data_IF_634134437913
#
_entry.id   IF_634134437913
#
_cell.length_a   1.000
_cell.length_b   1.000
_cell.length_c   1.000
_cell.angle_alpha   90.00
_cell.angle_beta   90.00
_cell.angle_gamma   90.00
#
_symmetry.space_group_name_H-M   'P 1'
#
loop_
_entity.id
_entity.type
_entity.pdbx_description
1 polymer ?
#
# COMPACT_ATOMS: atom_id res chain seq x y z
N UNK A 1 -20.10 -28.10 18.56
CA UNK A 1 -19.09 -28.40 19.77
C UNK A 1 -18.48 -26.48 19.86
N UNK A 2 -19.19 -25.95 20.86
CA UNK A 2 -18.75 -24.46 21.32
C UNK A 2 -17.47 -24.69 22.44
N UNK A 3 -16.40 -23.60 21.45
CA UNK A 3 -14.88 -23.63 22.11
C UNK A 3 -15.44 -22.37 22.71
N UNK A 4 -15.42 -22.70 23.99
CA UNK A 4 -14.92 -21.62 25.07
C UNK A 4 -14.19 -20.58 24.84
N UNK A 5 -14.45 -19.25 24.63
CA UNK A 5 -13.92 -17.65 24.37
C UNK A 5 -12.01 -17.80 25.31
N UNK A 6 -11.96 -18.98 26.38
CA UNK A 6 -10.42 -19.30 26.90
C UNK A 6 -10.18 -20.35 26.36
N UNK A 7 -9.92 -20.50 25.56
CA UNK A 7 -8.64 -21.80 24.52
C UNK A 7 -8.62 -20.95 23.24
N UNK A 8 -9.05 -20.19 22.47
CA UNK A 8 -8.32 -19.31 21.26
C UNK A 8 -6.93 -18.83 21.00
N UNK A 9 -6.25 -19.64 20.79
CA UNK A 9 -4.82 -19.52 20.75
C UNK A 9 -4.28 -18.69 19.82
N UNK A 10 -5.24 -19.13 18.38
CA UNK A 10 -4.64 -18.49 17.03
C UNK A 10 -5.97 -17.72 16.28
N UNK A 11 -5.40 -17.29 15.28
CA UNK A 11 -5.99 -16.16 14.37
C UNK A 11 -6.73 -17.01 13.69
N UNK A 12 -6.36 -18.67 13.21
CA UNK A 12 -7.34 -18.93 12.25
C UNK A 12 -8.46 -19.61 13.10
N UNK A 13 -8.37 -19.83 14.36
CA UNK A 13 -9.61 -20.33 15.59
C UNK A 13 -10.16 -18.78 15.66
N UNK A 14 -10.00 -17.99 15.78
CA UNK A 14 -10.96 -16.64 16.28
C UNK A 14 -11.75 -16.41 14.65
N UNK A 15 -11.35 -16.22 13.84
CA UNK A 15 -11.75 -16.27 12.84
C UNK A 15 -13.22 -17.56 12.39
N UNK A 16 -12.59 -18.76 12.57
CA UNK A 16 -13.75 -20.16 12.47
C UNK A 16 -14.94 -19.90 13.64
N UNK A 17 -14.76 -19.33 14.59
CA UNK A 17 -15.63 -19.00 15.59
C UNK A 17 -16.31 -17.84 15.58
N UNK A 18 -15.73 -16.75 14.40
CA UNK A 18 -16.52 -15.56 14.04
C UNK A 18 -17.74 -16.30 12.80
N UNK A 19 -16.97 -16.94 11.98
CA UNK A 19 -17.66 -17.27 10.68
C UNK A 19 -19.06 -18.31 11.35
N UNK A 20 -18.54 -19.11 12.24
CA UNK A 20 -20.28 -19.79 13.07
C UNK A 20 -21.10 -18.70 13.50
N UNK A 21 -20.52 -17.74 14.29
CA UNK A 21 -21.22 -16.68 14.84
C UNK A 21 -22.24 -15.89 14.16
N UNK A 22 -22.15 -15.77 12.36
CA UNK A 22 -23.11 -15.13 11.98
C UNK A 22 -24.29 -15.41 11.01
N UNK A 23 -24.60 -16.96 11.07
CA UNK A 23 -25.78 -17.62 11.22
C UNK A 23 -26.05 -17.00 9.87
N UNK A 24 -26.05 -16.83 8.74
CA UNK A 24 -26.49 -16.40 7.51
C UNK A 24 -25.70 -16.98 6.27
N UNK A 25 -26.80 -18.38 5.76
CA UNK A 25 -26.49 -18.91 4.51
C UNK A 25 -26.50 -18.72 2.90
N UNK A 26 -25.74 -17.01 3.16
CA UNK A 26 -25.80 -16.75 1.32
C UNK A 26 -24.03 -16.30 1.25
N UNK A 27 -24.10 -15.85 2.26
CA UNK A 27 -22.76 -15.05 2.40
C UNK A 27 -21.41 -15.85 2.70
N UNK A 28 -21.53 -16.71 3.21
CA UNK A 28 -20.90 -17.54 3.71
C UNK A 28 -19.30 -17.95 3.37
N UNK A 29 -19.31 -17.80 1.77
CA UNK A 29 -18.24 -18.76 1.26
C UNK A 29 -17.49 -17.37 0.50
N UNK A 30 -18.13 -15.99 0.52
CA UNK A 30 -17.09 -14.74 0.00
C UNK A 30 -16.30 -14.17 1.47
N UNK A 31 -17.49 -14.14 2.57
CA UNK A 31 -16.52 -13.47 4.26
C UNK A 31 -15.46 -14.94 4.51
N UNK A 32 -15.90 -15.71 4.45
CA UNK A 32 -14.97 -17.34 4.23
C UNK A 32 -13.56 -17.02 3.41
N UNK A 33 -13.49 -16.79 2.35
CA UNK A 33 -12.77 -16.35 1.48
C UNK A 33 -11.72 -15.19 1.84
N UNK A 34 -12.77 -14.08 2.47
CA UNK A 34 -11.64 -12.97 2.40
C UNK A 34 -11.21 -12.82 3.88
N UNK A 35 -11.74 -13.52 4.83
CA UNK A 35 -11.15 -13.56 6.22
C UNK A 35 -10.05 -15.13 6.03
N UNK A 36 -10.04 -16.24 5.14
CA UNK A 36 -8.67 -16.75 5.39
C UNK A 36 -7.46 -16.06 4.67
N UNK A 37 -7.89 -14.98 3.56
CA UNK A 37 -6.79 -14.46 2.76
C UNK A 37 -6.30 -13.53 4.10
N UNK A 38 -6.56 -13.23 4.87
CA UNK A 38 -6.44 -12.04 5.89
C UNK A 38 -5.94 -12.92 7.15
N UNK A 39 -6.20 -13.96 7.21
CA UNK A 39 -5.02 -15.40 8.05
C UNK A 39 -4.26 -15.31 7.55
N UNK A 40 -4.12 -15.51 5.92
CA UNK A 40 -3.07 -16.17 5.35
C UNK A 40 -1.89 -14.71 5.41
N UNK A 41 -2.15 -13.80 5.40
CA UNK A 41 -1.48 -12.47 5.64
C UNK A 41 -1.17 -12.29 6.78
N UNK A 42 -1.92 -12.79 7.59
CA UNK A 42 -1.18 -11.90 9.28
C UNK A 42 -0.54 -12.87 9.74
N UNK A 43 -0.78 -14.41 9.22
CA UNK A 43 -0.37 -15.75 9.74
C UNK A 43 -1.45 -16.29 11.05
N UNK A 44 -1.57 -17.85 10.43
CA UNK A 44 -2.79 -18.25 10.65
C UNK A 44 -2.62 -18.83 12.50
N UNK A 45 -1.15 -18.95 12.44
CA UNK A 45 -0.36 -19.62 13.83
C UNK A 45 -0.68 -18.68 14.66
N UNK A 46 -0.22 -17.42 14.38
CA UNK A 46 0.00 -16.46 15.07
C UNK A 46 -1.50 -16.06 16.38
N UNK A 47 -1.06 -15.01 17.24
CA UNK A 47 -2.21 -15.16 18.23
C UNK A 47 -3.24 -13.72 18.07
N UNK A 48 -4.33 -13.67 17.29
CA UNK A 48 -5.14 -12.57 17.21
C UNK A 48 -4.57 -11.83 18.18
N UNK A 49 -3.85 -11.53 18.96
CA UNK A 49 -3.45 -10.34 19.90
C UNK A 49 -2.37 -9.64 19.55
N UNK A 50 -1.38 -10.60 19.00
CA UNK A 50 0.11 -9.57 17.89
C UNK A 50 -0.24 -9.00 16.66
N UNK A 51 -1.29 -9.08 16.61
CA UNK A 51 -1.71 -8.30 15.06
C UNK A 51 -1.95 -6.83 15.26
N UNK A 52 -0.67 -5.90 14.75
CA UNK A 52 -0.50 -4.96 15.26
C UNK A 52 -1.35 -3.80 14.08
N UNK A 53 -1.70 -2.43 14.12
CA UNK A 53 -2.30 -1.61 13.49
C UNK A 53 -1.80 -1.67 11.88
N UNK A 54 -0.52 -1.85 11.85
CA UNK A 54 0.27 -1.41 10.64
C UNK A 54 -0.11 -2.46 9.29
N UNK A 55 -0.04 -3.84 10.16
CA UNK A 55 -0.20 -4.99 9.15
C UNK A 55 -1.73 -5.00 8.50
N UNK A 56 -2.64 -4.30 9.41
CA UNK A 56 -4.26 -4.17 8.91
C UNK A 56 -3.99 -2.94 7.94
N UNK A 57 -3.47 -1.73 8.14
CA UNK A 57 -3.24 -1.16 7.39
C UNK A 57 -2.62 -0.90 5.99
N UNK A 58 -1.74 -1.81 6.11
CA UNK A 58 -1.31 -2.71 5.24
C UNK A 58 -1.91 -3.71 4.33
N UNK A 59 -1.98 -4.76 4.86
CA UNK A 59 -3.96 -5.56 4.35
C UNK A 59 -4.69 -4.84 3.83
N UNK A 60 -5.17 -3.45 4.20
CA UNK A 60 -6.24 -2.76 3.59
C UNK A 60 -6.12 -1.98 2.53
N UNK A 61 -4.90 -1.76 2.44
CA UNK A 61 -4.74 -1.17 1.15
C UNK A 61 -3.82 -2.07 -0.02
N UNK A 62 -3.61 -3.15 -0.14
CA UNK A 62 -3.41 -4.25 -0.96
C UNK A 62 -4.76 -4.68 -1.34
N UNK A 63 -5.76 -4.68 -0.21
CA UNK A 63 -7.46 -5.12 -1.14
C UNK A 63 -8.10 -4.00 -1.55
N UNK A 64 -7.52 -2.93 -1.02
CA UNK A 64 -7.96 -1.18 -1.58
C UNK A 64 -7.49 -0.75 -2.96
N UNK A 65 -5.80 -1.75 -3.56
CA UNK A 65 -5.07 -1.10 -4.26
C UNK A 65 -5.14 0.38 -4.68
N UNK A 66 -4.84 0.98 -6.16
CA UNK A 66 -5.14 2.28 -6.63
C UNK A 66 -6.72 2.87 -6.68
N UNK A 67 -7.46 2.23 -5.85
CA UNK A 67 -8.58 2.66 -5.73
C UNK A 67 -9.66 1.58 -4.94
N UNK A 68 -10.52 2.70 -4.34
CA UNK A 68 -11.53 1.28 -3.20
C UNK A 68 -12.65 1.28 -4.28
N UNK A 69 -12.56 -0.09 -5.10
CA UNK A 69 -14.17 -0.74 -5.63
C UNK A 69 -15.22 -0.96 -4.51
N UNK A 70 -16.54 -1.15 -5.24
CA UNK A 70 -17.36 -1.44 -4.24
C UNK A 70 -17.24 -2.76 -3.47
N UNK A 71 -16.28 -3.96 -4.74
CA UNK A 71 -16.04 -5.24 -3.89
C UNK A 71 -14.85 -5.11 -2.90
N UNK A 72 -13.76 -4.18 -3.23
CA UNK A 72 -12.37 -3.96 -2.23
C UNK A 72 -13.76 -3.27 -0.80
N UNK A 73 -14.86 -2.44 -0.99
CA UNK A 73 -15.31 -2.20 0.26
C UNK A 73 -15.89 -2.79 0.94
N UNK A 74 -16.82 -3.66 0.65
CA UNK A 74 -17.08 -5.37 1.13
C UNK A 74 -16.34 -5.81 1.75
N UNK A 75 -14.85 -6.14 1.11
CA UNK A 75 -14.11 -6.72 1.78
C UNK A 75 -13.53 -6.57 2.84
N UNK A 76 -13.14 -5.11 2.99
CA UNK A 76 -12.86 -4.49 4.04
C UNK A 76 -13.97 -4.43 5.02
N UNK A 77 -15.05 -4.29 5.05
CA UNK A 77 -16.53 -4.01 5.82
C UNK A 77 -16.14 -6.04 6.59
N UNK A 78 -15.97 -7.14 5.71
CA UNK A 78 -15.76 -8.37 6.50
C UNK A 78 -14.96 -8.07 7.62
N UNK A 79 -13.77 -7.69 7.35
CA UNK A 79 -12.49 -7.54 8.23
C UNK A 79 -12.89 -6.78 9.51
N UNK A 80 -13.39 -5.65 9.06
CA UNK A 80 -14.20 -5.00 10.18
C UNK A 80 -14.80 -5.16 10.96
N UNK A 81 -15.51 -6.25 10.37
CA UNK A 81 -16.68 -6.67 11.25
C UNK A 81 -15.99 -7.76 12.30
N UNK A 82 -15.31 -8.74 11.62
CA UNK A 82 -14.15 -9.46 12.61
C UNK A 82 -13.71 -8.93 13.33
N UNK A 83 -12.72 -7.94 13.40
CA UNK A 83 -12.01 -7.17 14.13
C UNK A 83 -12.80 -6.64 14.89
N UNK A 84 -13.93 -6.05 15.35
CA UNK A 84 -14.88 -6.05 16.30
C UNK A 84 -15.66 -6.35 16.99
N UNK A 85 -16.00 -8.01 16.46
CA UNK A 85 -16.04 -9.05 17.16
C UNK A 85 -15.20 -9.31 18.26
N UNK A 86 -14.18 -9.68 17.64
CA UNK A 86 -12.54 -9.92 18.38
C UNK A 86 -12.05 -8.95 19.47
N UNK A 87 -12.44 -7.50 19.33
CA UNK A 87 -12.45 -7.15 20.49
C UNK A 87 -13.43 -6.87 21.39
N UNK A 88 -14.62 -7.15 21.04
CA UNK A 88 -15.63 -7.60 22.10
C UNK A 88 -16.06 -9.00 22.74
N UNK A 89 -14.86 -9.95 22.31
CA UNK A 89 -14.84 -10.69 23.00
C UNK A 89 -13.32 -11.12 23.88
N UNK A 90 -12.93 -9.86 23.56
CA UNK A 90 -11.92 -9.58 24.76
C UNK A 90 -10.74 -10.07 24.10
N UNK A 91 -10.55 -11.02 23.02
CA UNK A 91 -9.67 -11.61 21.93
C UNK A 91 -8.48 -10.29 22.04
N UNK A 92 -9.16 -8.83 21.54
CA UNK A 92 -8.11 -7.90 21.26
C UNK A 92 -8.48 -6.77 22.70
N UNK A 93 -7.58 -6.18 22.59
CA UNK A 93 -7.49 -4.87 23.65
C UNK A 93 -7.82 -3.54 22.84
N UNK A 94 -7.05 -3.86 21.75
CA UNK A 94 -7.07 -2.37 20.52
C UNK A 94 -8.37 -2.09 20.09
N UNK A 95 -8.31 -1.21 19.52
CA UNK A 95 -9.69 -0.96 18.57
C UNK A 95 -9.18 -0.80 16.89
N UNK A 96 -8.57 -2.21 16.57
CA UNK A 96 -7.71 -2.56 15.35
C UNK A 96 -9.09 -2.29 14.02
N UNK A 97 -10.20 -2.61 14.56
CA UNK A 97 -11.04 -1.97 13.44
C UNK A 97 -11.42 -1.05 12.85
N UNK A 98 -10.53 -0.26 13.36
CA UNK A 98 -10.58 1.37 13.42
C UNK A 98 -9.59 2.00 12.04
N UNK A 99 -8.49 0.58 12.24
CA UNK A 99 -7.35 1.21 11.31
C UNK A 99 -7.89 0.51 9.46
N UNK A 100 -8.56 -0.75 9.51
CA UNK A 100 -9.33 -0.29 8.12
C UNK A 100 -9.73 0.49 7.41
N UNK A 101 -8.35 1.34 6.72
CA UNK A 101 -8.72 2.26 5.78
C UNK A 101 -9.55 1.54 4.60
N UNK A 102 -10.66 2.39 4.96
CA UNK A 102 -11.40 2.32 3.50
C UNK A 102 -11.29 3.34 2.77
N UNK A 103 -10.38 3.78 1.79
CA UNK A 103 -10.44 4.90 0.86
C UNK A 103 -11.48 5.49 0.09
N UNK A 104 -11.99 6.24 0.27
CA UNK A 104 -13.07 6.82 -0.17
C UNK A 104 -12.54 8.10 -1.48
N UNK A 105 -12.11 7.53 -2.96
CA UNK A 105 -11.62 7.75 -3.70
C UNK A 105 -11.50 9.54 -3.22
N UNK A 106 -10.01 9.89 -3.04
CA UNK A 106 -9.26 10.73 -3.45
C UNK A 106 -8.12 10.95 -3.68
N UNK A 107 -7.12 11.01 -4.56
CA UNK A 107 -5.75 11.10 -5.07
C UNK A 107 -4.69 10.77 -3.57
N UNK A 108 -4.08 10.11 -3.11
CA UNK A 108 -3.05 10.15 -2.15
C UNK A 108 -2.43 9.46 -2.62
N UNK A 109 -1.19 9.56 -3.57
CA UNK A 109 -0.15 9.15 -3.38
C UNK A 109 0.45 8.96 -2.18
N UNK A 110 0.10 6.92 -2.04
CA UNK A 110 1.37 6.95 -0.69
C UNK A 110 2.69 6.84 -1.13
N UNK A 111 3.49 7.65 -0.12
CA UNK A 111 4.97 7.42 0.13
C UNK A 111 4.55 6.53 1.98
N UNK A 112 5.52 5.78 1.85
CA UNK A 112 5.39 5.12 2.78
C UNK A 112 6.49 6.12 4.28
N UNK A 113 6.76 5.41 5.14
CA UNK A 113 6.55 5.62 6.66
C UNK A 113 8.28 6.53 7.05
N UNK A 114 7.60 7.44 7.54
CA UNK A 114 8.68 8.11 8.39
C UNK A 114 10.26 7.14 8.86
N UNK A 115 11.30 7.90 8.39
CA UNK A 115 12.85 8.50 9.18
C UNK A 115 12.73 9.86 9.18
N UNK A 116 12.65 10.86 9.89
CA UNK A 116 13.09 12.38 9.92
C UNK A 116 14.78 12.19 9.78
N UNK A 117 15.19 12.30 8.34
CA UNK A 117 16.56 12.45 8.44
C UNK A 117 16.40 12.79 6.83
N UNK A 118 16.24 14.62 6.84
CA UNK A 118 16.41 14.75 5.36
C UNK A 118 17.74 14.35 4.23
N UNK A 119 16.93 13.50 3.62
CA UNK A 119 18.37 13.07 2.35
C UNK A 119 19.75 14.08 2.05
N UNK A 120 20.27 14.19 2.67
CA UNK A 120 21.66 14.95 2.26
C UNK A 120 22.32 14.06 0.79
N UNK A 121 21.95 15.05 0.10
CA UNK A 121 22.37 14.82 -1.12
C UNK A 121 23.96 15.58 -1.72
N UNK A 122 24.75 14.93 -2.34
CA UNK A 122 25.90 15.90 -2.34
C UNK A 122 25.44 16.99 -3.62
N UNK A 123 26.17 17.58 -3.75
CA UNK A 123 25.70 18.56 -5.54
C UNK A 123 25.99 17.86 -6.16
N UNK A 124 26.78 17.02 -6.52
CA UNK A 124 27.39 16.01 -7.66
C UNK A 124 26.27 15.36 -7.72
N UNK A 125 25.53 14.29 -6.90
CA UNK A 125 24.52 13.49 -7.05
C UNK A 125 22.92 14.57 -7.52
N UNK A 126 22.83 15.52 -6.99
CA UNK A 126 21.95 16.52 -7.31
C UNK A 126 22.12 17.05 -8.64
N UNK A 127 23.05 17.30 -9.58
CA UNK A 127 23.18 17.65 -10.73
C UNK A 127 22.99 16.14 -11.34
N UNK A 128 23.25 15.08 -11.31
CA UNK A 128 22.88 13.78 -12.12
C UNK A 128 21.00 13.36 -11.97
N UNK A 129 20.76 14.00 -10.49
CA UNK A 129 19.34 13.47 -10.58
C UNK A 129 18.41 14.83 -11.44
N UNK A 130 18.82 15.93 -11.79
CA UNK A 130 18.45 16.66 -12.66
C UNK A 130 18.85 16.46 -14.42
N UNK A 131 19.77 16.33 -14.45
CA UNK A 131 20.11 15.77 -15.69
C UNK A 131 19.06 14.53 -16.30
N UNK A 132 19.12 13.59 -15.31
CA UNK A 132 18.60 12.25 -15.75
C UNK A 132 17.04 12.89 -15.60
N UNK A 133 16.59 13.28 -14.93
CA UNK A 133 15.24 14.42 -14.78
C UNK A 133 14.75 14.84 -16.41
N UNK A 134 16.15 15.46 -17.33
CA UNK A 134 15.68 16.55 -18.26
C UNK A 134 15.36 15.55 -19.85
N UNK A 135 16.30 14.47 -19.19
CA UNK A 135 16.27 13.27 -20.08
C UNK A 135 15.17 12.27 -20.41
N UNK A 136 14.18 11.96 -19.24
CA UNK A 136 13.10 11.49 -19.54
C UNK A 136 12.06 12.48 -19.58
N UNK A 137 11.78 13.27 -19.20
CA UNK A 137 11.06 14.27 -19.64
C UNK A 137 11.09 14.77 -21.66
N UNK A 138 12.34 14.84 -21.87
CA UNK A 138 12.38 14.63 -23.38
C UNK A 138 12.19 13.64 -24.06
N UNK A 139 12.21 12.46 -22.95
CA UNK A 139 11.67 10.96 -23.40
C UNK A 139 10.22 10.48 -23.74
N UNK A 140 9.31 11.65 -22.67
CA UNK A 140 7.88 11.76 -22.67
C UNK A 140 6.95 12.04 -24.33
N UNK A 141 7.80 12.78 -24.42
CA UNK A 141 7.22 13.56 -25.24
C UNK A 141 7.18 12.53 -27.28
N UNK A 142 8.40 11.83 -27.37
CA UNK A 142 7.94 10.66 -28.50
C UNK A 142 6.85 10.02 -27.90
N UNK A 143 7.32 9.31 -26.99
CA UNK A 143 6.19 8.33 -26.17
C UNK A 143 4.75 8.57 -26.80
N UNK A 144 4.01 9.96 -25.99
CA UNK A 144 2.97 10.41 -26.29
C UNK A 144 2.32 10.60 -27.96
N UNK A 145 3.22 10.91 -28.77
CA UNK A 145 3.01 10.98 -30.32
C UNK A 145 2.96 9.57 -30.65
N UNK A 146 3.48 8.35 -30.38
CA UNK A 146 3.21 7.08 -30.85
C UNK A 146 1.78 6.36 -30.05
N UNK A 147 1.83 6.94 -28.58
CA UNK A 147 0.62 6.42 -28.32
C UNK A 147 -0.58 7.41 -29.28
N UNK A 148 -0.52 8.16 -29.85
CA UNK A 148 -1.47 8.84 -30.61
C UNK A 148 -1.84 8.32 -31.70
N UNK A 149 -0.35 8.45 -32.57
CA UNK A 149 -0.44 7.68 -33.30
C UNK A 149 -1.20 6.42 -33.58
N UNK A 150 -0.76 5.41 -33.01
CA UNK A 150 -1.23 4.10 -32.92
C UNK A 150 -2.62 4.10 -32.74
N UNK A 151 -3.30 4.92 -31.48
CA UNK A 151 -4.39 5.28 -31.53
C UNK A 151 -5.56 5.34 -32.58
N UNK A 152 -5.06 6.15 -33.66
CA UNK A 152 -5.73 6.59 -34.84
C UNK A 152 -6.07 5.90 -35.67
N UNK A 153 -5.14 4.57 -35.53
CA UNK A 153 -5.15 3.33 -36.38
C UNK A 153 -6.70 2.54 -36.03
N UNK A 154 -7.40 2.00 -36.79
CA UNK A 154 -8.94 2.28 -36.71
C UNK A 154 -9.08 0.63 -35.89
N UNK A 155 -7.79 -0.37 -36.25
CA UNK A 155 -7.78 -1.82 -35.93
C UNK A 155 -7.35 -1.61 -34.37
N UNK A 156 -8.33 -1.73 -33.69
CA UNK A 156 -7.80 -1.61 -32.37
C UNK A 156 -8.02 -2.71 -31.48
N UNK A 157 -8.25 -4.47 -32.05
CA UNK A 157 -8.75 -5.12 -31.23
C UNK A 157 -7.09 -6.35 -31.26
N UNK A 158 -6.32 -5.42 -32.10
CA UNK A 158 -4.89 -6.43 -31.83
C UNK A 158 -3.36 -5.37 -31.77
N UNK A 159 -3.76 -4.15 -31.00
CA UNK A 159 -2.52 -3.11 -31.41
C UNK A 159 -1.46 -3.14 -30.15
N UNK A 160 -1.08 -4.31 -30.15
CA UNK A 160 0.22 -4.96 -29.00
C UNK A 160 0.92 -3.60 -28.81
N UNK A 161 1.56 -2.93 -30.48
CA UNK A 161 1.98 -1.52 -30.32
C UNK A 161 1.59 -0.48 -29.69
N UNK A 162 0.28 -0.35 -29.22
CA UNK A 162 -0.31 0.91 -28.32
C UNK A 162 -0.02 0.23 -26.93
N UNK A 163 -0.25 -0.74 -26.47
CA UNK A 163 -0.33 -1.27 -25.15
C UNK A 163 1.02 -1.13 -24.51
N UNK A 164 2.60 -1.43 -25.83
CA UNK A 164 3.37 -1.56 -25.27
C UNK A 164 4.11 0.30 -25.24
N UNK A 165 3.43 0.54 -26.16
CA UNK A 165 3.57 2.74 -25.84
C UNK A 165 3.02 3.40 -24.52
N UNK A 166 2.09 2.97 -24.39
CA UNK A 166 1.26 2.97 -23.02
C UNK A 166 2.01 2.55 -21.74
N UNK A 167 2.88 1.26 -21.56
CA UNK A 167 3.26 0.92 -20.30
C UNK A 167 4.76 1.28 -20.42
N UNK A 168 5.56 1.85 -21.63
CA UNK A 168 6.73 2.07 -21.62
C UNK A 168 5.95 3.47 -20.86
N UNK A 169 5.55 4.59 -21.96
CA UNK A 169 4.71 6.01 -21.12
C UNK A 169 5.20 6.10 -19.68
N UNK A 170 4.09 4.73 -19.09
CA UNK A 170 3.82 4.63 -17.90
C UNK A 170 5.27 4.57 -16.46
N UNK A 171 6.10 3.75 -17.09
CA UNK A 171 7.61 3.29 -16.68
C UNK A 171 8.04 4.75 -16.16
N UNK A 172 8.24 5.97 -17.63
CA UNK A 172 8.68 6.98 -17.72
C UNK A 172 8.26 7.94 -16.78
N UNK A 173 7.16 8.47 -16.75
CA UNK A 173 6.28 8.77 -16.32
C UNK A 173 6.16 8.09 -14.26
N UNK A 174 6.34 7.36 -14.22
CA UNK A 174 6.81 6.61 -12.73
C UNK A 174 8.60 7.35 -12.00
N UNK A 175 9.08 7.20 -13.21
CA UNK A 175 10.63 7.26 -12.69
C UNK A 175 10.59 8.58 -13.18
N UNK A 176 10.16 9.48 -13.59
CA UNK A 176 9.90 11.36 -13.48
C UNK A 176 9.21 11.61 -12.36
N UNK A 177 8.49 11.17 -11.36
CA UNK A 177 7.70 11.71 -10.20
C UNK A 177 8.65 10.96 -9.21
N UNK A 178 9.51 9.79 -9.19
CA UNK A 178 10.51 9.47 -8.02
C UNK A 178 11.57 10.13 -8.05
N UNK A 179 12.11 11.05 -9.07
CA UNK A 179 13.17 11.88 -9.00
C UNK A 179 12.77 13.55 -8.78
N UNK A 180 12.09 13.57 -8.98
CA UNK A 180 10.88 14.96 -8.67
C UNK A 180 10.94 15.12 -7.52
N UNK A 181 10.25 13.75 -6.58
CA UNK A 181 9.78 13.66 -5.55
C UNK A 181 11.14 13.65 -4.26
N UNK A 182 12.00 13.15 -5.48
CA UNK A 182 13.59 13.27 -4.39
C UNK A 182 14.46 14.37 -3.92
N UNK A 183 14.31 15.10 -5.63
CA UNK A 183 14.75 16.46 -5.62
C UNK A 183 14.30 17.27 -4.60
N UNK A 184 13.03 17.05 -4.52
CA UNK A 184 12.18 18.19 -3.86
C UNK A 184 12.34 18.11 -2.30
N UNK A 185 12.63 16.84 -2.04
CA UNK A 185 13.01 16.53 -0.45
C UNK A 185 14.43 16.37 0.04
N UNK A 186 15.63 16.55 -0.87
CA UNK A 186 16.50 16.15 -1.23
C UNK A 186 17.40 18.24 -0.24
N UNK A 187 18.10 17.73 0.71
CA UNK A 187 19.27 18.99 1.34
C UNK A 187 20.26 18.72 0.51
N UNK A 188 20.72 19.34 -0.12
CA UNK A 188 22.06 19.70 -0.96
C UNK A 188 23.22 20.23 0.02
N UNK A 189 23.71 18.59 0.52
CA UNK A 189 25.16 19.20 1.39
C UNK A 189 26.44 19.19 0.65
N UNK A 190 27.11 20.62 0.79
CA UNK A 190 28.15 20.88 0.31
C UNK A 190 28.98 20.07 0.97
N UNK A 191 30.24 19.00 0.73
CA UNK A 191 31.04 18.20 1.74
C UNK A 191 31.84 19.11 2.08
N UNK A 192 32.49 20.90 1.77
CA UNK A 192 33.56 21.84 2.01
C UNK A 192 32.85 22.06 3.22
N UNK A 193 32.31 21.62 4.63
CA UNK A 193 32.36 22.64 5.53
C UNK A 193 31.24 21.43 6.53
N UNK A 194 31.84 20.49 7.01
CA UNK A 194 32.04 20.30 7.99
C UNK A 194 32.58 20.44 9.54
N UNK A 195 32.09 21.90 9.81
CA UNK A 195 33.06 22.72 10.73
C UNK A 195 32.21 21.60 12.51
N UNK A 196 33.14 20.90 12.86
CA UNK A 196 33.49 20.58 14.42
C UNK A 196 31.70 20.22 15.46
N UNK A 197 31.52 19.72 15.42
CA UNK A 197 30.52 19.05 16.85
C UNK A 197 31.51 19.05 17.85
N UNK A 198 31.06 19.98 18.99
CA UNK A 198 31.97 20.57 20.50
C UNK A 198 31.18 19.61 21.26
N UNK A 199 31.98 18.29 21.29
CA UNK A 199 31.98 17.33 22.46
C UNK A 199 32.07 18.51 23.71
N UNK A 200 31.43 18.37 24.96
CA UNK A 200 31.72 18.82 26.27
C UNK A 200 31.08 17.40 26.99
N UNK A 201 31.98 16.43 27.36
CA UNK A 201 31.83 15.65 28.69
C UNK A 201 31.44 16.05 29.92
N UNK A 202 30.55 15.59 30.47
CA UNK A 202 29.90 15.46 32.05
C UNK A 202 29.52 16.49 32.58
#
# INVERSE_FOLDING_TARGET
MTLETGEIRTLLEAVAIYVDSLKSKDNDESIHRELFKFVQWCGGDRSVSEINPSEIGDYADQVGGTGTTPLATERLQVIRGFLSYARKQGLINVNLAQHVRIRKAKNRVRGASKTEDAFALTAEGHSQLQTQLKSLKSERQPLALQIQKAAADKDVRENAPLEAAREQLGLVESRIREIEDTLKKAVVVDSSKRKKSKTVDI
#
